data_IF_609474975877
#
_entry.id   IF_609474975877
#
_cell.length_a   1.000
_cell.length_b   1.000
_cell.length_c   1.000
_cell.angle_alpha   90.00
_cell.angle_beta   90.00
_cell.angle_gamma   90.00
#
_symmetry.space_group_name_H-M   'P 1'
#
loop_
_entity.id
_entity.type
_entity.pdbx_description
1 polymer ?
#
# COMPACT_ATOMS: atom_id res chain seq x y z
N UNK A 1 -8.98 -18.20 14.82
CA UNK A 1 -9.31 -17.13 15.67
C UNK A 1 -8.94 -16.97 16.97
N UNK A 2 -8.06 -15.81 17.22
CA UNK A 2 -7.31 -15.75 18.61
C UNK A 2 -7.52 -14.14 19.09
N UNK A 3 -7.55 -14.25 20.86
CA UNK A 3 -7.93 -13.70 21.51
C UNK A 3 -6.25 -11.75 21.79
N UNK A 4 -5.33 -12.94 21.30
CA UNK A 4 -4.07 -12.19 20.92
C UNK A 4 -3.73 -12.16 22.12
N UNK A 5 -3.82 -13.53 23.00
CA UNK A 5 -2.59 -13.86 24.07
C UNK A 5 -2.38 -15.64 23.85
N UNK A 6 -1.19 -15.71 23.20
CA UNK A 6 -0.58 -17.38 23.37
C UNK A 6 -0.15 -17.69 24.57
N UNK A 7 -1.84 -18.59 25.44
CA UNK A 7 -1.37 -19.15 26.54
C UNK A 7 -0.98 -21.00 26.80
N UNK A 8 -1.65 -21.37 25.15
CA UNK A 8 -0.86 -22.75 25.60
C UNK A 8 -0.15 -22.86 24.42
N UNK A 9 1.54 -23.57 24.64
CA UNK A 9 1.96 -23.88 23.87
C UNK A 9 4.12 -23.44 23.44
N UNK A 10 4.24 -23.15 22.86
CA UNK A 10 5.51 -21.96 22.06
C UNK A 10 5.73 -20.59 22.82
N UNK A 11 6.37 -20.49 24.05
CA UNK A 11 5.85 -19.71 25.07
C UNK A 11 6.79 -17.84 24.48
N UNK A 12 7.59 -18.05 23.87
CA UNK A 12 8.19 -16.84 22.87
C UNK A 12 7.58 -16.92 21.52
N UNK A 13 7.75 -15.31 21.09
CA UNK A 13 7.43 -14.50 20.02
C UNK A 13 8.67 -15.02 19.04
N UNK A 14 9.70 -15.57 19.44
CA UNK A 14 10.70 -16.03 18.56
C UNK A 14 10.32 -17.49 18.12
N UNK A 15 10.27 -17.94 19.04
CA UNK A 15 10.04 -19.34 18.71
C UNK A 15 8.82 -19.90 18.06
N UNK A 16 7.78 -19.08 18.02
CA UNK A 16 6.67 -19.19 17.10
C UNK A 16 7.05 -18.59 15.75
N UNK A 17 8.02 -17.44 15.79
CA UNK A 17 8.09 -16.76 14.53
C UNK A 17 9.14 -18.18 13.80
N UNK A 18 10.45 -18.69 14.03
CA UNK A 18 10.86 -19.85 13.77
C UNK A 18 9.87 -21.37 13.29
N UNK A 19 8.71 -21.48 14.13
CA UNK A 19 8.26 -22.93 13.64
C UNK A 19 7.36 -22.42 12.41
N UNK A 20 6.83 -20.97 12.20
CA UNK A 20 5.79 -20.48 11.29
C UNK A 20 7.25 -20.26 9.74
N UNK A 21 8.02 -20.23 10.25
CA UNK A 21 9.21 -19.69 9.09
C UNK A 21 9.69 -21.51 8.56
N UNK A 22 9.89 -22.23 9.88
CA UNK A 22 9.86 -23.77 9.22
C UNK A 22 8.82 -23.94 8.84
N UNK A 23 7.45 -23.96 8.78
CA UNK A 23 5.94 -24.38 7.87
C UNK A 23 5.80 -23.97 6.59
N UNK A 24 6.63 -22.88 6.53
CA UNK A 24 6.12 -21.75 5.60
C UNK A 24 6.92 -22.88 4.17
N UNK A 25 8.22 -23.33 4.54
CA UNK A 25 9.09 -24.38 3.63
C UNK A 25 8.22 -25.73 3.36
N UNK A 26 7.70 -26.10 3.52
CA UNK A 26 6.43 -27.13 3.51
C UNK A 26 5.39 -26.53 2.83
N UNK A 27 4.91 -25.08 2.04
CA UNK A 27 3.96 -24.63 1.88
C UNK A 27 3.09 -24.13 2.53
N UNK A 28 3.13 -24.40 4.29
CA UNK A 28 2.07 -24.38 4.79
C UNK A 28 2.21 -22.36 5.27
N UNK A 29 1.20 -21.86 4.40
CA UNK A 29 1.20 -20.52 4.97
C UNK A 29 0.11 -19.78 6.28
N UNK A 30 0.24 -19.13 7.02
CA UNK A 30 -0.14 -18.96 8.56
C UNK A 30 -1.10 -17.28 7.97
N UNK A 31 -2.61 -17.57 8.10
CA UNK A 31 -3.47 -16.16 7.90
C UNK A 31 -4.05 -16.58 9.48
N UNK A 32 -4.29 -15.18 9.87
CA UNK A 32 -4.57 -14.57 10.92
C UNK A 32 -5.68 -13.79 11.12
N UNK A 33 -6.77 -13.90 11.51
CA UNK A 33 -7.69 -13.26 11.90
C UNK A 33 -7.97 -12.72 13.27
N UNK A 34 -8.09 -11.40 13.58
CA UNK A 34 -8.87 -10.54 14.37
C UNK A 34 -10.43 -10.50 14.39
N UNK A 35 -10.77 -10.62 15.56
CA UNK A 35 -12.12 -9.85 15.58
C UNK A 35 -12.10 -9.23 16.90
N UNK A 36 -13.60 -8.33 16.75
CA UNK A 36 -13.70 -7.18 17.78
C UNK A 36 -13.71 -5.55 17.76
N UNK A 37 -14.01 -4.88 18.73
CA UNK A 37 -13.95 -3.76 18.54
C UNK A 37 -12.78 -3.45 19.81
N UNK A 38 -11.44 -2.94 19.12
CA UNK A 38 -9.97 -2.74 20.69
C UNK A 38 -8.86 -2.94 19.63
N UNK A 39 -7.95 -2.27 20.64
CA UNK A 39 -6.75 -2.73 20.50
C UNK A 39 -6.10 -3.74 20.69
N UNK A 40 -6.14 -4.93 19.81
CA UNK A 40 -5.81 -6.11 19.56
C UNK A 40 -4.56 -5.79 19.04
N UNK A 41 -3.70 -6.85 19.44
CA UNK A 41 -2.25 -6.26 19.35
C UNK A 41 -1.61 -6.68 17.87
N UNK A 42 -2.61 -5.71 16.75
CA UNK A 42 -2.04 -6.04 15.39
C UNK A 42 -1.28 -6.13 14.98
N UNK A 43 0.20 -5.24 15.03
CA UNK A 43 1.23 -5.02 14.58
C UNK A 43 2.52 -6.25 15.12
N UNK A 44 1.74 -7.42 16.15
CA UNK A 44 2.07 -8.69 16.62
C UNK A 44 1.80 -9.71 15.66
N UNK A 45 0.31 -9.64 15.64
CA UNK A 45 -0.41 -10.32 14.43
C UNK A 45 -0.16 -10.62 13.04
N UNK A 46 -0.28 -9.09 12.66
CA UNK A 46 0.62 -8.60 11.38
C UNK A 46 2.27 -9.39 10.85
N UNK A 47 2.94 -9.42 11.81
CA UNK A 47 4.17 -9.58 11.93
C UNK A 47 4.51 -10.82 11.91
N UNK A 48 3.57 -11.99 12.77
CA UNK A 48 3.31 -13.35 12.86
C UNK A 48 3.12 -13.86 11.44
N UNK A 49 2.33 -12.88 11.03
CA UNK A 49 1.68 -13.52 9.54
C UNK A 49 2.31 -13.21 8.84
N UNK A 50 3.06 -11.88 8.39
CA UNK A 50 3.74 -11.79 7.32
C UNK A 50 5.18 -13.00 7.35
N UNK A 51 5.84 -13.15 8.73
CA UNK A 51 7.02 -14.06 8.61
C UNK A 51 5.75 -15.43 8.19
N UNK A 52 4.83 -15.91 8.08
CA UNK A 52 4.40 -16.99 7.58
C UNK A 52 3.62 -17.05 6.15
N UNK A 53 3.98 -15.84 5.23
CA UNK A 53 4.19 -15.57 3.79
C UNK A 53 1.90 -15.89 3.88
N UNK A 54 1.63 -15.34 5.17
CA UNK A 54 0.36 -15.44 5.15
C UNK A 54 -0.47 -13.99 5.24
N UNK A 55 -1.98 -13.82 5.98
CA UNK A 55 -2.32 -12.23 5.94
C UNK A 55 -3.14 -12.45 7.09
N UNK A 56 -2.71 -10.66 7.60
CA UNK A 56 -3.64 -10.81 8.95
C UNK A 56 -5.03 -9.65 8.30
N UNK A 57 -6.16 -9.78 8.77
CA UNK A 57 -7.50 -9.20 8.78
C UNK A 57 -8.08 -8.79 9.98
N UNK A 58 -8.03 -7.60 10.11
CA UNK A 58 -8.97 -6.98 11.47
C UNK A 58 -10.45 -7.17 10.84
N UNK A 59 -11.28 -7.60 11.59
CA UNK A 59 -13.03 -7.78 11.18
C UNK A 59 -13.88 -7.64 12.64
N UNK A 60 -14.36 -6.07 12.33
CA UNK A 60 -14.86 -5.41 13.01
C UNK A 60 -16.50 -5.39 12.57
N UNK A 61 -16.78 -5.47 10.96
CA UNK A 61 -17.96 -5.85 10.86
C UNK A 61 -18.48 -7.11 9.76
N UNK A 62 -19.75 -6.95 9.76
CA UNK A 62 -20.04 -8.73 9.14
C UNK A 62 -19.67 -8.55 7.27
N UNK A 63 -19.85 -6.82 6.87
CA UNK A 63 -18.89 -6.78 5.46
C UNK A 63 -17.45 -6.92 5.37
N UNK A 64 -16.96 -6.65 6.72
CA UNK A 64 -15.37 -7.10 6.40
C UNK A 64 -14.86 -8.45 6.42
N UNK A 65 -15.92 -9.29 7.23
CA UNK A 65 -16.19 -10.50 7.30
C UNK A 65 -16.28 -11.39 6.35
N UNK A 66 -17.29 -10.89 5.22
CA UNK A 66 -17.81 -11.22 4.06
C UNK A 66 -16.57 -10.71 2.99
N UNK A 67 -15.98 -10.19 3.48
CA UNK A 67 -14.77 -9.72 2.28
C UNK A 67 -13.70 -10.45 2.11
N UNK A 68 -13.60 -10.83 3.72
CA UNK A 68 -12.01 -11.56 4.05
C UNK A 68 -12.56 -12.76 3.79
N UNK A 69 -13.69 -13.69 3.99
CA UNK A 69 -14.13 -15.08 4.06
C UNK A 69 -14.71 -15.68 3.28
N UNK A 70 -15.43 -14.40 1.83
CA UNK A 70 -16.20 -15.26 0.81
C UNK A 70 -15.36 -14.31 -0.22
N UNK A 71 -15.32 -13.38 -0.31
CA UNK A 71 -14.54 -12.54 -1.08
C UNK A 71 -13.58 -12.64 -2.13
N UNK A 72 -11.94 -12.38 -0.70
CA UNK A 72 -11.14 -12.52 -0.75
C UNK A 72 -10.25 -13.80 -0.14
N UNK A 73 -10.87 -14.78 0.29
CA UNK A 73 -10.51 -16.21 0.86
C UNK A 73 -10.07 -16.63 -0.06
N UNK A 74 -10.24 -17.00 -1.64
CA UNK A 74 -9.99 -17.48 -2.91
C UNK A 74 -8.67 -17.04 -3.19
N UNK A 75 -8.45 -16.03 -3.12
CA UNK A 75 -6.99 -15.24 -3.45
C UNK A 75 -6.26 -15.42 -1.98
N UNK A 76 -6.31 -15.68 -1.34
CA UNK A 76 -5.46 -16.26 -0.28
C UNK A 76 -5.04 -17.81 -0.04
N UNK A 77 -5.86 -18.54 -0.89
CA UNK A 77 -5.59 -19.89 -0.98
C UNK A 77 -4.63 -20.37 -2.46
N UNK A 78 -4.77 -19.51 -3.22
CA UNK A 78 -4.07 -19.58 -4.93
C UNK A 78 -2.89 -18.75 -5.03
N UNK A 79 -1.48 -18.89 -5.01
CA UNK A 79 -0.69 -17.56 -5.18
C UNK A 79 -0.03 -17.94 -6.35
N UNK A 80 -0.31 -16.80 -7.41
CA UNK A 80 0.00 -16.64 -8.93
C UNK A 80 1.72 -16.23 -8.91
N UNK A 81 2.22 -15.66 -7.80
CA UNK A 81 3.32 -14.87 -7.99
C UNK A 81 4.28 -15.12 -6.64
N UNK A 82 5.57 -15.53 -6.43
CA UNK A 82 5.76 -15.53 -5.21
C UNK A 82 6.99 -14.36 -5.48
N UNK A 83 7.46 -13.75 -3.77
CA UNK A 83 9.09 -12.86 -3.64
C UNK A 83 8.39 -11.82 -4.59
N UNK A 84 7.90 -11.42 -4.56
CA UNK A 84 6.98 -10.05 -5.22
C UNK A 84 7.95 -8.84 -4.96
N UNK A 85 8.64 -8.24 -5.99
CA UNK A 85 9.24 -7.17 -5.40
C UNK A 85 8.72 -5.73 -6.35
N UNK A 86 8.75 -4.68 -5.76
CA UNK A 86 8.34 -3.09 -6.41
C UNK A 86 9.72 -2.55 -6.44
N UNK A 87 10.38 -2.09 -7.83
CA UNK A 87 11.18 -0.92 -7.35
C UNK A 87 10.88 -0.11 -8.36
N UNK A 88 10.72 1.34 -7.71
CA UNK A 88 10.08 2.41 -8.74
C UNK A 88 11.29 3.15 -8.92
N UNK A 89 11.76 3.69 -9.88
CA UNK A 89 12.87 4.97 -11.02
C UNK A 89 11.97 5.94 -11.39
N UNK A 90 11.96 7.05 -10.51
CA UNK A 90 11.37 8.14 -11.30
C UNK A 90 12.70 8.93 -11.75
N UNK A 91 11.98 10.03 -13.13
CA UNK A 91 13.04 10.41 -14.15
C UNK A 91 13.26 11.71 -13.53
N UNK A 92 13.99 11.90 -12.97
CA UNK A 92 14.98 13.21 -12.52
C UNK A 92 14.87 14.68 -13.37
N UNK A 93 14.87 14.18 -14.62
CA UNK A 93 14.30 15.27 -15.32
C UNK A 93 13.09 15.79 -15.00
N UNK A 94 12.24 15.16 -14.63
CA UNK A 94 10.79 15.42 -14.44
C UNK A 94 10.29 15.69 -12.99
N UNK A 95 10.61 14.70 -12.22
CA UNK A 95 10.41 14.53 -10.60
C UNK A 95 11.36 14.86 -10.25
N UNK A 96 11.93 16.11 -9.22
CA UNK A 96 12.92 16.16 -8.43
C UNK A 96 13.18 15.68 -6.79
N UNK A 97 12.04 15.59 -6.63
CA UNK A 97 11.44 14.79 -5.25
C UNK A 97 10.01 13.91 -4.97
N UNK A 98 10.03 12.74 -4.07
CA UNK A 98 8.93 12.03 -3.86
C UNK A 98 8.84 11.39 -2.47
N UNK A 99 7.94 11.05 -2.32
CA UNK A 99 7.60 10.55 -1.18
C UNK A 99 6.74 9.29 -1.49
N UNK A 100 6.43 8.20 -1.04
CA UNK A 100 5.69 7.03 -0.86
C UNK A 100 4.10 7.43 0.26
N UNK A 101 3.07 7.15 0.26
CA UNK A 101 1.89 7.22 1.32
C UNK A 101 1.22 6.10 1.44
N UNK A 102 1.68 5.56 3.17
CA UNK A 102 0.83 4.45 3.73
C UNK A 102 1.53 2.88 3.46
N UNK A 103 2.48 3.24 2.78
CA UNK A 103 2.97 1.74 2.31
C UNK A 103 4.40 1.50 3.06
N UNK A 104 4.57 2.23 4.10
CA UNK A 104 6.50 1.84 4.38
C UNK A 104 6.66 0.85 5.08
N UNK A 105 5.90 0.14 5.44
CA UNK A 105 5.92 -1.08 6.01
C UNK A 105 7.07 -2.66 5.45
N UNK A 106 6.55 -2.42 3.87
CA UNK A 106 7.44 -3.10 3.36
C UNK A 106 8.28 -2.59 2.03
N UNK A 107 8.68 -1.53 2.63
CA UNK A 107 10.01 -1.02 1.71
C UNK A 107 10.92 -2.02 1.95
N UNK A 108 11.87 -2.55 0.80
CA UNK A 108 12.95 -2.73 0.45
C UNK A 108 14.06 -2.37 0.25
N UNK A 109 15.00 -2.66 0.78
CA UNK A 109 17.05 -2.21 0.45
C UNK A 109 16.95 -2.39 -1.28
N UNK A 110 17.54 -0.97 -1.77
CA UNK A 110 17.66 -1.33 -3.46
C UNK A 110 18.64 -2.74 -3.49
N UNK A 111 19.76 -3.34 -2.54
CA UNK A 111 20.33 -4.39 -2.75
C UNK A 111 19.74 -5.43 -3.01
N UNK A 112 18.47 -5.34 -2.42
CA UNK A 112 17.60 -7.30 -1.64
C UNK A 112 16.76 -6.81 -3.01
N UNK A 113 16.52 -5.83 -3.79
CA UNK A 113 16.04 -6.27 -5.28
C UNK A 113 16.37 -7.03 -5.69
N UNK A 114 17.46 -7.14 -6.33
CA UNK A 114 17.96 -8.36 -7.02
C UNK A 114 18.39 -9.93 -6.47
N UNK A 115 18.47 -9.59 -5.01
CA UNK A 115 18.58 -11.36 -4.54
C UNK A 115 17.64 -12.16 -4.21
N UNK A 116 17.64 -12.81 -4.77
CA UNK A 116 16.44 -14.02 -5.35
C UNK A 116 16.40 -14.92 -3.84
N UNK A 117 17.26 -15.04 -3.36
CA UNK A 117 16.99 -15.77 -1.72
C UNK A 117 16.50 -14.35 -0.70
N UNK A 118 16.24 -13.05 -1.13
CA UNK A 118 15.77 -12.62 -0.34
C UNK A 118 14.00 -12.91 -0.37
N UNK A 119 13.99 -13.16 0.49
CA UNK A 119 11.87 -13.35 0.95
C UNK A 119 11.24 -12.06 0.48
N UNK A 120 10.30 -11.77 -0.20
CA UNK A 120 9.00 -10.85 -0.26
C UNK A 120 7.57 -10.93 -0.10
N UNK A 121 7.14 -10.21 -0.99
CA UNK A 121 5.75 -10.06 -0.93
C UNK A 121 4.56 -11.60 -1.68
N UNK A 122 4.03 -12.01 -1.16
CA UNK A 122 3.47 -13.04 -1.67
C UNK A 122 1.88 -12.47 -2.88
N UNK A 123 1.69 -12.83 -4.21
CA UNK A 123 0.71 -12.09 -4.80
C UNK A 123 -0.46 -13.34 -5.24
N UNK A 124 -1.75 -13.41 -4.42
CA UNK A 124 -2.63 -13.99 -4.64
C UNK A 124 -3.40 -13.84 -5.82
N UNK A 125 -4.62 -14.89 -7.15
CA UNK A 125 -5.22 -14.42 -7.28
C UNK A 125 -6.60 -13.72 -7.56
N UNK A 126 -6.81 -12.71 -8.26
CA UNK A 126 -7.29 -11.43 -7.91
C UNK A 126 -6.91 -10.32 -7.28
N UNK A 127 -6.00 -10.55 -6.67
CA UNK A 127 -5.40 -8.94 -5.58
C UNK A 127 -4.81 -7.99 -6.26
N UNK A 128 -4.83 -7.20 -5.94
CA UNK A 128 -4.09 -5.81 -6.44
C UNK A 128 -3.70 -5.15 -5.22
N UNK A 129 -2.56 -4.63 -5.49
CA UNK A 129 -1.87 -4.03 -4.25
C UNK A 129 -1.98 -2.17 -4.94
N UNK A 130 -1.86 -1.15 -4.36
CA UNK A 130 -1.97 0.03 -4.94
C UNK A 130 -0.74 0.71 -3.23
N UNK A 131 0.24 0.93 -4.67
CA UNK A 131 0.87 2.37 -3.80
C UNK A 131 1.09 3.71 -4.95
N UNK A 132 0.64 3.98 -3.92
CA UNK A 132 0.52 6.11 -4.21
C UNK A 132 2.13 6.40 -3.80
N UNK A 133 2.25 7.80 -4.85
CA UNK A 133 3.43 8.57 -4.55
C UNK A 133 2.81 10.00 -4.91
N UNK A 134 3.67 10.52 -3.91
CA UNK A 134 3.46 12.19 -3.59
C UNK A 134 4.70 12.65 -4.39
N UNK A 135 5.29 13.40 -5.67
CA UNK A 135 5.91 13.87 -6.38
C UNK A 135 6.01 15.18 -6.06
N UNK A 136 7.39 15.80 -6.22
CA UNK A 136 7.47 17.31 -6.59
C UNK A 136 8.07 17.50 -8.27
N UNK A 137 7.39 18.22 -9.08
CA UNK A 137 8.19 18.54 -10.05
C UNK A 137 9.59 18.56 -10.27
N UNK A 138 10.22 18.78 -11.14
CA UNK A 138 11.65 19.17 -11.39
C UNK A 138 11.28 20.42 -12.04
N UNK A 139 12.05 21.43 -11.82
CA UNK A 139 12.11 23.00 -12.56
C UNK A 139 10.88 23.57 -11.37
N UNK A 140 10.02 23.44 -10.35
CA UNK A 140 9.74 24.19 -9.33
C UNK A 140 10.66 24.95 -8.39
N UNK A 141 10.28 25.74 -7.80
CA UNK A 141 11.21 26.54 -6.70
C UNK A 141 10.61 26.25 -5.23
N UNK A 142 9.93 25.25 -5.62
CA UNK A 142 9.83 24.85 -3.95
C UNK A 142 10.73 24.29 -3.60
N UNK A 143 10.61 24.98 -1.86
CA UNK A 143 11.90 24.36 -1.20
C UNK A 143 11.81 22.67 -0.41
N UNK A 144 12.76 22.00 -1.87
CA UNK A 144 12.68 20.62 -1.57
C UNK A 144 13.91 20.58 -0.64
N UNK A 145 13.65 19.60 0.38
CA UNK A 145 15.03 19.37 1.60
C UNK A 145 16.19 19.01 0.30
N UNK A 146 17.14 20.14 0.34
CA UNK A 146 18.08 19.82 -0.67
C UNK A 146 18.76 18.81 0.31
N UNK A 147 19.68 17.56 -0.55
CA UNK A 147 20.59 17.32 -0.27
C UNK A 147 22.00 17.60 -1.10
N UNK A 148 22.82 17.78 -0.03
CA UNK A 148 24.32 17.96 -0.97
C UNK A 148 24.13 17.36 -2.44
N UNK A 149 24.70 17.74 -3.03
CA UNK A 149 24.95 17.37 -4.58
C UNK A 149 25.83 16.74 -4.38
N UNK A 150 26.33 14.69 -4.43
CA UNK A 150 26.76 14.03 -4.35
C UNK A 150 28.35 14.39 -5.02
N UNK A 151 29.24 14.57 -4.97
CA UNK A 151 30.25 15.20 -5.60
C UNK A 151 31.20 14.12 -6.78
N UNK A 152 31.03 13.00 -6.54
CA UNK A 152 31.29 11.83 -7.78
C UNK A 152 30.32 11.81 -8.47
N UNK A 153 29.05 11.76 -8.03
CA UNK A 153 28.09 11.35 -8.89
C UNK A 153 27.94 12.64 -10.12
N UNK A 154 28.30 12.08 -11.15
CA UNK A 154 27.29 12.67 -12.34
C UNK A 154 25.82 12.76 -12.29
N UNK A 155 25.01 13.24 -12.56
CA UNK A 155 23.97 13.31 -12.80
C UNK A 155 24.10 13.94 -14.43
N UNK A 156 23.64 13.21 -15.75
CA UNK A 156 23.51 13.22 -16.98
C UNK A 156 22.21 13.64 -17.17
N UNK A 157 21.68 14.53 -16.97
CA UNK A 157 19.80 14.65 -17.66
C UNK A 157 19.77 14.59 -19.19
N UNK A 158 19.38 13.37 -19.58
CA UNK A 158 19.28 13.04 -20.57
C UNK A 158 17.61 13.83 -21.33
N UNK A 159 18.17 15.00 -21.63
CA UNK A 159 17.06 16.08 -22.30
C UNK A 159 17.05 15.48 -23.60
N UNK A 160 16.37 14.46 -23.78
CA UNK A 160 15.44 14.36 -25.21
C UNK A 160 14.59 15.12 -25.07
N UNK A 161 14.33 15.79 -26.02
CA UNK A 161 13.04 17.25 -25.23
C UNK A 161 12.06 15.91 -26.34
N UNK A 162 10.89 15.81 -25.52
CA UNK A 162 10.32 15.24 -25.72
C UNK A 162 9.37 13.68 -25.24
N UNK A 163 10.52 12.95 -24.35
CA UNK A 163 9.76 11.94 -23.55
C UNK A 163 9.14 12.44 -22.39
N UNK A 164 8.06 11.86 -22.12
CA UNK A 164 7.52 12.54 -21.18
C UNK A 164 6.94 11.49 -19.94
N UNK A 165 8.14 10.15 -20.06
CA UNK A 165 8.38 9.38 -19.16
C UNK A 165 8.36 10.19 -17.56
N UNK A 166 7.52 9.55 -17.32
CA UNK A 166 7.80 10.54 -15.46
C UNK A 166 8.42 9.19 -14.77
N UNK A 167 8.16 8.10 -14.84
CA UNK A 167 8.94 6.79 -14.18
C UNK A 167 8.96 5.34 -14.39
N UNK A 168 9.82 5.06 -13.89
CA UNK A 168 9.93 3.13 -14.62
C UNK A 168 9.23 2.15 -13.15
N UNK A 169 8.63 1.79 -13.44
CA UNK A 169 7.88 0.53 -12.76
C UNK A 169 8.45 -0.96 -13.23
N UNK A 170 9.74 -1.60 -11.78
CA UNK A 170 10.16 -2.74 -12.11
C UNK A 170 9.30 -3.38 -11.01
N UNK A 171 9.01 -4.51 -11.79
CA UNK A 171 8.53 -6.01 -10.69
C UNK A 171 9.20 -6.99 -10.96
N UNK A 172 9.95 -7.43 -9.84
CA UNK A 172 10.41 -9.15 -9.65
C UNK A 172 9.44 -9.91 -9.17
N UNK A 173 9.65 -10.64 -9.62
CA UNK A 173 8.64 -12.30 -9.07
C UNK A 173 8.95 -13.67 -9.33
N UNK A 174 8.78 -14.69 -8.97
CA UNK A 174 8.58 -15.80 -9.24
C UNK A 174 7.62 -16.48 -9.55
N UNK A 175 7.24 -17.33 -10.27
CA UNK A 175 6.00 -18.52 -10.79
C UNK A 175 5.95 -19.50 -9.78
N UNK A 176 4.81 -19.61 -8.95
CA UNK A 176 4.49 -20.84 -7.76
C UNK A 176 5.70 -21.38 -7.58
N UNK A 177 5.79 -22.34 -9.03
CA UNK A 177 6.95 -23.48 -8.94
C UNK A 177 7.95 -23.34 -9.18
N UNK A 178 8.67 -21.91 -8.98
CA UNK A 178 9.64 -21.76 -9.55
C UNK A 178 10.48 -21.03 -8.57
N UNK A 179 12.02 -20.81 -8.82
CA UNK A 179 12.91 -20.57 -7.42
C UNK A 179 13.87 -19.00 -8.38
N UNK A 180 13.84 -19.46 -9.73
CA UNK A 180 14.39 -17.73 -10.21
C UNK A 180 13.32 -16.66 -10.96
N UNK A 181 13.56 -15.65 -10.22
CA UNK A 181 12.65 -15.06 -10.62
C UNK A 181 13.06 -13.97 -12.29
N UNK A 182 11.99 -13.48 -12.09
CA UNK A 182 11.38 -12.51 -13.60
C UNK A 182 11.04 -11.36 -13.44
N UNK A 183 11.85 -9.95 -13.92
CA UNK A 183 11.72 -9.29 -13.89
C UNK A 183 10.32 -8.74 -15.25
N UNK A 184 9.94 -7.84 -15.20
CA UNK A 184 8.75 -6.60 -15.95
C UNK A 184 9.45 -5.55 -15.68
N UNK A 185 9.05 -4.83 -16.62
CA UNK A 185 9.58 -3.05 -16.63
C UNK A 185 8.62 -2.39 -17.07
N UNK A 186 8.04 -1.56 -16.95
CA UNK A 186 6.66 -0.28 -17.45
C UNK A 186 7.20 0.75 -17.08
N UNK A 187 7.69 0.99 -18.43
CA UNK A 187 7.45 3.02 -17.99
C UNK A 187 6.02 3.52 -17.73
N UNK A 188 5.81 4.70 -17.27
CA UNK A 188 4.40 5.61 -17.11
C UNK A 188 5.36 6.74 -17.28
N UNK A 189 3.94 7.11 -18.31
CA UNK A 189 4.06 8.50 -18.55
C UNK A 189 3.61 9.57 -18.20
N UNK A 190 3.92 10.87 -18.26
CA UNK A 190 2.32 11.69 -17.62
C UNK A 190 1.84 11.90 -18.78
N UNK A 191 0.82 12.00 -18.34
CA UNK A 191 -1.02 13.05 -19.42
C UNK A 191 -0.80 14.03 -19.36
N UNK A 192 -0.01 14.75 -18.40
CA UNK A 192 -1.01 16.29 -18.23
C UNK A 192 -2.24 16.57 -18.01
N UNK A 193 -2.88 15.32 -17.46
CA UNK A 193 -4.59 15.37 -17.13
C UNK A 193 -4.63 15.94 -15.77
N UNK A 194 -5.89 16.51 -15.97
CA UNK A 194 -6.77 16.72 -14.62
C UNK A 194 -7.20 15.27 -13.77
N UNK A 195 -7.08 15.69 -12.19
CA UNK A 195 -7.32 14.42 -11.52
C UNK A 195 -9.17 14.02 -12.11
N UNK A 196 -9.63 15.21 -12.49
CA UNK A 196 -11.31 14.61 -12.73
C UNK A 196 -10.97 13.94 -14.09
N UNK A 197 -10.07 13.36 -14.87
CA UNK A 197 -10.04 13.07 -16.15
C UNK A 197 -9.22 11.74 -15.71
N UNK A 198 -8.81 11.32 -15.07
CA UNK A 198 -8.49 10.02 -14.55
C UNK A 198 -9.11 8.83 -14.00
N UNK A 199 -8.49 7.84 -14.03
CA UNK A 199 -10.00 6.66 -13.83
C UNK A 199 -10.39 6.81 -12.33
N UNK A 200 -11.70 5.77 -12.42
CA UNK A 200 -12.31 6.06 -11.16
C UNK A 200 -11.25 5.62 -10.40
N UNK A 201 -10.82 4.71 -10.32
CA UNK A 201 -9.70 3.52 -9.42
C UNK A 201 -8.85 4.87 -9.11
N UNK A 202 -8.12 5.63 -9.46
CA UNK A 202 -6.69 7.01 -9.53
C UNK A 202 -7.44 7.58 -8.27
N UNK A 203 -8.91 8.19 -8.56
CA UNK A 203 -9.56 9.64 -8.07
C UNK A 203 -10.39 8.89 -6.70
N UNK A 204 -10.51 7.37 -6.83
CA UNK A 204 -11.06 6.83 -5.95
C UNK A 204 -9.91 6.72 -4.33
N UNK A 205 -9.04 6.16 -4.66
CA UNK A 205 -7.36 5.99 -4.13
C UNK A 205 -6.83 7.19 -3.60
N UNK A 206 -6.98 8.38 -4.68
CA UNK A 206 -6.63 9.85 -3.80
C UNK A 206 -7.14 10.25 -2.85
N UNK A 207 -8.80 10.50 -2.59
CA UNK A 207 -9.73 10.42 -1.78
C UNK A 207 -9.57 9.61 -0.55
N UNK A 208 -8.84 8.30 -0.57
CA UNK A 208 -8.59 7.12 0.22
C UNK A 208 -7.28 8.02 1.10
N UNK A 209 -6.56 8.10 0.46
CA UNK A 209 -5.31 8.80 0.95
C UNK A 209 -5.54 10.08 1.73
N UNK A 210 -5.92 11.23 0.72
CA UNK A 210 -6.29 12.74 1.67
C UNK A 210 -7.06 12.23 2.83
N UNK A 211 -8.49 11.49 2.93
CA UNK A 211 -8.88 11.06 4.08
C UNK A 211 -8.12 10.96 5.04
N UNK A 212 -6.70 10.07 4.63
CA UNK A 212 -5.97 9.40 5.61
C UNK A 212 -4.98 10.58 6.24
N UNK A 213 -4.90 11.90 5.41
CA UNK A 213 -3.69 12.88 5.78
C UNK A 213 -4.54 13.75 6.75
N UNK A 214 -5.96 13.76 6.61
CA UNK A 214 -6.82 14.73 7.10
C UNK A 214 -7.02 14.21 8.80
N UNK A 215 -7.26 12.74 8.77
CA UNK A 215 -7.31 12.26 10.12
C UNK A 215 -6.44 11.99 11.15
N UNK A 216 -4.86 12.27 10.18
CA UNK A 216 -4.00 12.21 10.97
C UNK A 216 -3.25 13.54 11.30
N UNK A 217 -3.68 14.77 10.74
CA UNK A 217 -3.47 16.39 10.46
C UNK A 217 -2.05 16.33 10.28
N UNK A 218 -2.02 15.71 9.05
CA UNK A 218 -0.40 15.83 8.19
C UNK A 218 -0.06 16.49 7.82
N UNK A 219 1.32 17.54 8.28
CA UNK A 219 1.98 18.41 7.35
C UNK A 219 1.81 18.25 6.04
N UNK A 220 1.49 17.23 5.16
CA UNK A 220 1.38 17.10 4.27
C UNK A 220 -0.18 17.64 3.57
N UNK A 221 -1.08 17.27 4.27
CA UNK A 221 -2.53 17.86 3.70
C UNK A 221 -2.81 18.77 2.91
N UNK A 222 -2.05 19.79 2.75
CA UNK A 222 -2.20 21.12 1.68
C UNK A 222 -3.34 21.73 2.61
N UNK A 223 -4.24 21.62 1.12
CA UNK A 223 -5.63 22.61 1.45
C UNK A 223 -6.78 21.58 1.69
N UNK A 224 -6.06 20.48 1.74
CA UNK A 224 -7.54 19.38 1.33
C UNK A 224 -8.64 19.47 2.60
N UNK A 225 -9.42 19.07 2.54
CA UNK A 225 -10.90 18.84 3.22
C UNK A 225 -11.46 17.44 3.44
N UNK A 226 -12.09 17.32 4.26
CA UNK A 226 -13.64 16.39 4.11
C UNK A 226 -14.85 16.12 3.02
N UNK A 227 -14.52 17.51 2.58
CA UNK A 227 -15.88 18.29 1.27
C UNK A 227 -15.45 17.58 0.33
N UNK A 228 -13.97 18.27 0.14
CA UNK A 228 -12.91 17.46 -1.13
C UNK A 228 -12.78 16.18 -0.94
N UNK A 229 -12.73 15.07 -0.16
CA UNK A 229 -12.25 14.18 -0.04
C UNK A 229 -13.99 13.30 -0.52
N UNK A 230 -15.34 13.79 -0.12
CA UNK A 230 -16.28 13.29 -0.10
C UNK A 230 -16.73 13.52 -1.60
N UNK A 231 -16.70 14.52 -2.29
CA UNK A 231 -16.76 15.38 -3.20
C UNK A 231 -16.03 13.83 -4.37
N UNK A 232 -15.15 13.92 -4.41
CA UNK A 232 -13.66 13.19 -5.23
C UNK A 232 -14.41 11.74 -5.10
N UNK A 233 -14.47 11.09 -3.75
CA UNK A 233 -15.05 9.49 -3.44
C UNK A 233 -16.70 9.16 -4.41
N UNK A 234 -17.19 10.42 -4.34
CA UNK A 234 -18.62 10.06 -4.28
C UNK A 234 -18.71 10.27 -6.18
N UNK A 235 -17.76 10.97 -6.78
CA UNK A 235 -17.71 11.03 -8.42
C UNK A 235 -16.57 9.75 -8.95
N UNK A 236 -16.24 9.54 -7.99
CA UNK A 236 -15.07 8.13 -8.80
C UNK A 236 -15.91 6.81 -7.97
N UNK A 237 -16.93 6.67 -7.19
CA UNK A 237 -17.12 5.18 -6.96
C UNK A 237 -17.51 3.88 -7.52
N UNK A 238 -17.82 4.29 -8.83
CA UNK A 238 -17.86 3.41 -10.19
C UNK A 238 -18.78 2.02 -10.00
N UNK A 239 -18.35 1.05 -10.12
CA UNK A 239 -19.13 -0.12 -10.01
C UNK A 239 -18.46 -0.53 -8.40
N UNK A 240 -19.27 -0.99 -7.64
CA UNK A 240 -19.30 -1.04 -6.20
C UNK A 240 -20.45 -2.59 -5.89
N UNK A 241 -19.88 -4.12 -6.46
CA UNK A 241 -20.83 -4.81 -6.24
C UNK A 241 -20.52 -5.21 -5.15
N UNK A 242 -19.82 -5.11 -4.25
CA UNK A 242 -19.80 -5.68 -2.52
C UNK A 242 -20.34 -4.27 -1.54
N UNK A 243 -20.50 -3.52 -1.98
CA UNK A 243 -20.66 -1.89 -1.18
C UNK A 243 -19.35 -1.50 -0.42
N UNK A 244 -17.72 -1.74 -0.58
CA UNK A 244 -17.19 -1.08 -0.32
C UNK A 244 -16.80 0.22 -0.66
N UNK A 245 -16.77 1.06 -1.43
CA UNK A 245 -16.56 2.04 -1.93
C UNK A 245 -17.80 2.71 -1.17
N UNK A 246 -19.13 2.67 -1.33
CA UNK A 246 -20.42 3.17 -0.27
C UNK A 246 -19.89 3.35 0.84
N UNK A 247 -19.22 2.47 1.61
CA UNK A 247 -18.75 2.41 2.81
C UNK A 247 -18.06 3.45 3.34
N UNK A 248 -17.03 3.22 2.47
CA UNK A 248 -15.81 4.55 2.64
C UNK A 248 -16.54 5.85 2.73
N UNK A 249 -17.66 6.26 1.47
CA UNK A 249 -18.42 7.19 1.55
C UNK A 249 -18.94 7.64 2.92
N UNK A 250 -20.01 6.83 3.14
CA UNK A 250 -20.14 7.21 4.82
C UNK A 250 -19.08 7.05 5.12
N UNK A 251 -18.19 6.71 5.58
CA UNK A 251 -17.09 6.95 6.27
C UNK A 251 -16.52 8.14 6.64
N UNK A 252 -16.10 8.92 5.50
CA UNK A 252 -15.88 9.97 5.22
C UNK A 252 -17.26 11.08 5.34
N UNK A 253 -18.22 11.18 5.43
CA UNK A 253 -19.04 11.81 6.00
C UNK A 253 -19.31 11.90 7.66
N UNK A 254 -19.05 10.85 8.15
CA UNK A 254 -19.61 10.43 9.27
C UNK A 254 -17.99 11.08 9.95
N UNK A 255 -16.83 11.24 9.44
CA UNK A 255 -15.48 12.46 10.04
C UNK A 255 -16.19 13.63 9.61
N UNK A 256 -16.71 13.78 8.72
CA UNK A 256 -17.16 15.56 8.42
C UNK A 256 -18.29 15.95 10.05
N UNK A 257 -19.08 15.18 9.92
CA UNK A 257 -19.73 15.02 10.58
C UNK A 257 -19.26 15.53 12.64
N UNK A 258 -18.55 14.81 12.56
CA UNK A 258 -18.13 14.53 13.80
C UNK A 258 -16.77 15.86 14.08
N UNK A 259 -15.88 16.28 12.66
CA UNK A 259 -15.20 17.53 12.60
C UNK A 259 -15.83 18.48 13.04
N UNK A 260 -17.06 18.65 12.39
CA UNK A 260 -18.25 19.66 12.78
C UNK A 260 -18.74 20.10 14.09
N UNK A 261 -18.76 18.86 14.78
CA UNK A 261 -19.54 18.78 15.65
C UNK A 261 -18.13 19.07 16.67
N UNK A 262 -17.66 19.05 16.92
CA UNK A 262 -16.19 19.35 17.54
C UNK A 262 -15.56 20.90 17.33
N UNK A 263 -16.03 21.59 16.17
CA UNK A 263 -15.54 22.75 16.04
C UNK A 263 -16.70 23.74 17.12
N UNK A 264 -18.21 23.45 16.78
CA UNK A 264 -19.57 23.62 17.45
C UNK A 264 -19.09 23.62 19.01
N UNK A 265 -18.12 23.27 19.32
CA UNK A 265 -17.82 23.21 20.70
C UNK A 265 -16.56 23.89 21.44
N UNK A 266 -15.77 24.77 20.65
CA UNK A 266 -15.03 25.63 20.89
C UNK A 266 -15.07 27.01 21.14
#
# INVERSE_FOLDING_TARGET
ATDGDFNVGVSSDADMVRLIEEKRQYGIFLSVLGFGEGNLKDSRMEKIADKGNGNYFYIDSILEARKVLVSEMGATLFTIAKDVKLQIEFNPARVESYRLIGYEDRLLAKEDFNDDKKDAGEMGAGRSVTAIYEIVPAGTNEETRSVDPLKYQKVELWHRSGNAELLTVKIRYKEPDDDTSRLLSLSVTDLNKSIYECSSDFRFCASVAELGMLLRESSFKGDGTFYQVIELAKNSKGADKEGYRAEFIRLAENCLSLATAMADQK
#
